data_IF_653732966304
#
_entry.id   IF_653732966304
#
_cell.length_a   1.000
_cell.length_b   1.000
_cell.length_c   1.000
_cell.angle_alpha   90.00
_cell.angle_beta   90.00
_cell.angle_gamma   90.00
#
_symmetry.space_group_name_H-M   'P 1'
#
loop_
_entity.id
_entity.type
_entity.pdbx_description
1 polymer ?
#
# COMPACT_ATOMS: atom_id res chain seq x y z
N UNK A 1 -32.46 -5.21 10.37
CA UNK A 1 -31.54 -4.96 10.86
C UNK A 1 -30.42 -5.10 9.60
N UNK A 2 -29.75 -3.35 9.94
CA UNK A 2 -28.60 -3.46 8.72
C UNK A 2 -27.19 -4.29 9.74
N UNK A 3 -27.00 -5.55 9.34
CA UNK A 3 -25.73 -6.00 9.98
C UNK A 3 -24.41 -5.13 9.23
N UNK A 4 -24.16 -4.05 10.04
CA UNK A 4 -22.79 -2.98 10.15
C UNK A 4 -21.56 -4.11 10.16
N UNK A 5 -21.08 -4.98 9.53
CA UNK A 5 -19.78 -5.21 8.88
C UNK A 5 -19.34 -4.04 9.79
N UNK A 6 -18.36 -4.36 10.62
CA UNK A 6 -17.27 -3.31 11.04
C UNK A 6 -16.32 -2.91 9.69
N UNK A 7 -16.20 -2.27 9.35
CA UNK A 7 -15.31 -1.71 8.62
C UNK A 7 -14.19 -1.60 9.30
N UNK A 8 -13.18 -2.73 9.70
CA UNK A 8 -11.94 -2.79 10.11
C UNK A 8 -11.31 -2.03 9.32
N UNK A 9 -11.27 -0.49 9.26
CA UNK A 9 -10.29 0.54 9.19
C UNK A 9 -8.86 0.10 9.28
N UNK A 10 -8.25 -0.91 8.44
CA UNK A 10 -7.07 -1.39 8.68
C UNK A 10 -5.90 0.05 8.39
N UNK A 11 -5.85 0.76 9.43
CA UNK A 11 -5.08 1.82 9.20
C UNK A 11 -3.95 0.83 9.52
N UNK A 12 -3.15 0.86 7.83
CA UNK A 12 -2.14 -0.04 7.68
C UNK A 12 -1.34 1.41 8.41
N UNK A 13 -0.34 0.56 9.21
CA UNK A 13 0.74 1.26 10.07
C UNK A 13 1.76 1.75 9.34
N UNK A 14 1.80 2.58 8.54
CA UNK A 14 3.04 2.57 7.49
C UNK A 14 4.60 2.68 8.18
N UNK A 15 4.39 2.94 9.38
CA UNK A 15 5.44 2.46 10.62
C UNK A 15 6.26 0.75 10.33
N UNK A 16 4.97 0.34 10.05
CA UNK A 16 5.26 -1.10 9.97
C UNK A 16 5.23 -1.70 8.53
N UNK A 17 5.28 -0.86 7.07
CA UNK A 17 6.02 -1.07 5.90
C UNK A 17 7.52 -1.41 6.39
N UNK A 18 8.22 -2.30 6.15
CA UNK A 18 9.76 -2.42 6.03
C UNK A 18 10.26 -2.56 4.49
N UNK A 19 9.61 -2.34 3.92
CA UNK A 19 9.93 -2.38 2.29
C UNK A 19 8.57 -2.34 1.46
N UNK A 20 8.88 -1.65 0.23
CA UNK A 20 7.65 -1.44 -1.02
C UNK A 20 8.60 -1.96 -2.37
N UNK A 21 7.72 -2.69 -3.10
CA UNK A 21 8.44 -3.60 -4.40
C UNK A 21 7.21 -2.67 -5.35
N UNK A 22 8.05 -2.46 -6.31
CA UNK A 22 7.19 -1.87 -7.51
C UNK A 22 7.40 -2.97 -8.48
N UNK A 23 6.14 -2.86 -9.09
CA UNK A 23 5.85 -4.38 -10.21
C UNK A 23 5.46 -3.40 -11.39
N UNK A 24 5.43 -4.56 -12.79
CA UNK A 24 4.76 -4.00 -13.77
C UNK A 24 3.03 -3.79 -13.14
N UNK A 25 2.24 -5.05 -12.72
CA UNK A 25 1.03 -5.25 -12.17
C UNK A 25 1.05 -3.85 -11.41
N UNK A 26 1.79 -3.40 -10.40
CA UNK A 26 1.03 -2.51 -9.00
C UNK A 26 2.27 -3.33 -7.99
N UNK A 27 1.77 -2.39 -6.93
CA UNK A 27 2.99 -2.62 -5.72
C UNK A 27 2.58 -3.47 -5.22
N UNK A 28 4.03 -4.01 -3.90
CA UNK A 28 3.58 -4.99 -2.56
C UNK A 28 4.40 -4.15 -1.41
N UNK A 29 3.55 -4.12 -0.84
CA UNK A 29 3.90 -3.30 0.54
C UNK A 29 4.01 -4.70 1.98
N UNK A 30 5.10 -4.26 2.09
CA UNK A 30 5.17 -5.83 2.98
C UNK A 30 5.43 -4.98 4.35
N UNK A 31 4.98 -5.73 5.43
CA UNK A 31 4.78 -5.17 6.76
C UNK A 31 5.41 -6.41 7.47
N UNK A 32 6.35 -6.47 8.39
CA UNK A 32 6.96 -7.14 9.35
C UNK A 32 7.80 -8.38 8.29
N UNK A 33 7.95 -9.53 8.77
CA UNK A 33 8.58 -10.54 7.84
C UNK A 33 7.36 -11.38 6.97
N UNK A 34 6.08 -11.07 7.37
CA UNK A 34 5.73 -12.51 6.97
C UNK A 34 4.34 -12.11 6.03
N UNK A 35 3.89 -10.44 6.11
CA UNK A 35 2.83 -10.14 5.37
C UNK A 35 3.25 -9.40 4.43
N UNK A 36 2.52 -9.08 3.46
CA UNK A 36 2.42 -8.44 1.67
C UNK A 36 0.73 -7.90 1.72
N UNK A 37 0.72 -6.47 1.44
CA UNK A 37 -0.31 -6.20 0.74
C UNK A 37 -0.17 -5.54 -0.99
N UNK A 38 -0.52 -5.96 -1.60
CA UNK A 38 -0.71 -5.83 -3.04
C UNK A 38 -1.68 -5.31 -2.91
N UNK A 39 -1.45 -3.89 -3.71
CA UNK A 39 -1.61 -2.69 -4.28
C UNK A 39 -1.51 -2.45 -6.06
N UNK A 40 -3.19 -3.47 -6.53
CA UNK A 40 -2.59 -3.31 -8.13
C UNK A 40 -2.76 -2.32 -8.71
N UNK A 41 -2.13 -1.52 -10.00
CA UNK A 41 -2.31 -0.11 -10.69
C UNK A 41 -3.43 -0.05 -11.54
N UNK A 42 -4.17 -1.48 -11.65
CA UNK A 42 -5.50 -1.23 -12.70
C UNK A 42 -6.43 -0.75 -11.67
N UNK A 43 -6.26 -0.81 -9.93
CA UNK A 43 -7.39 -0.37 -9.23
C UNK A 43 -6.67 1.07 -9.04
N UNK A 44 -6.12 2.18 -9.67
CA UNK A 44 -5.45 2.87 -9.42
C UNK A 44 -5.84 4.07 -10.52
N UNK A 45 -6.44 4.95 -10.77
CA UNK A 45 -6.02 6.09 -12.02
C UNK A 45 -4.99 6.58 -12.01
N UNK A 46 -4.35 7.43 -12.83
CA UNK A 46 -3.10 7.94 -13.30
C UNK A 46 -2.63 8.81 -12.19
N UNK A 47 -3.92 9.62 -11.71
CA UNK A 47 -3.43 10.39 -10.66
C UNK A 47 -3.43 9.89 -9.28
N UNK A 48 -4.21 8.97 -8.92
CA UNK A 48 -4.07 8.25 -7.42
C UNK A 48 -2.14 7.02 -7.23
N UNK A 49 -2.33 6.94 -8.77
CA UNK A 49 -1.20 6.30 -9.09
C UNK A 49 0.16 7.15 -8.57
N UNK A 50 0.21 8.68 -9.14
CA UNK A 50 1.14 9.74 -8.74
C UNK A 50 1.23 10.03 -7.49
N UNK A 51 -0.37 9.91 -6.79
CA UNK A 51 0.00 10.28 -5.37
C UNK A 51 0.21 9.27 -4.11
N UNK A 52 0.28 7.81 -5.11
CA UNK A 52 0.54 6.47 -4.38
C UNK A 52 2.10 6.83 -4.64
N UNK A 53 2.39 6.70 -5.58
CA UNK A 53 4.06 6.94 -5.75
C UNK A 53 4.61 7.93 -4.89
N UNK A 54 4.52 9.06 -4.65
CA UNK A 54 4.74 10.48 -3.74
C UNK A 54 4.99 10.35 -2.86
N UNK A 55 3.56 9.77 -2.18
CA UNK A 55 3.43 9.03 -0.68
C UNK A 55 4.81 7.70 -0.17
N UNK A 56 5.03 6.88 -1.46
CA UNK A 56 6.13 5.85 -1.02
C UNK A 56 7.18 6.83 -0.96
N UNK A 57 7.35 7.70 -1.71
CA UNK A 57 9.37 8.62 -2.18
C UNK A 57 9.19 9.47 -0.69
N UNK A 58 8.02 9.80 0.08
CA UNK A 58 8.11 10.50 0.80
C UNK A 58 8.25 9.34 2.49
N UNK A 59 8.21 8.13 2.62
CA UNK A 59 8.10 7.50 3.98
C UNK A 59 8.59 6.01 3.64
N UNK A 60 9.46 5.83 2.44
CA UNK A 60 10.11 4.53 2.54
C UNK A 60 11.43 5.07 2.37
N UNK A 61 12.56 4.63 2.77
CA UNK A 61 14.00 4.72 2.22
C UNK A 61 13.55 3.81 1.13
N UNK A 62 13.92 4.31 -0.39
CA UNK A 62 13.85 3.86 -1.69
C UNK A 62 15.30 2.99 -1.92
N UNK A 63 15.39 2.38 -1.53
CA UNK A 63 16.38 1.56 -1.68
C UNK A 63 16.52 1.37 -3.73
N UNK A 64 17.61 2.26 -4.09
CA UNK A 64 17.87 2.83 -5.38
C UNK A 64 18.53 1.35 -6.51
#
# INVERSE_FOLDING_TARGET
>A
MVEERPSIRSEVLWTAVVRVVETDSGWLLYYGSRHAISVPKDALNEDQEAQFRALLGTRSPVAA
#
